data_IF_666864025636
#
_entry.id   IF_666864025636
#
_cell.length_a   1.000
_cell.length_b   1.000
_cell.length_c   1.000
_cell.angle_alpha   90.00
_cell.angle_beta   90.00
_cell.angle_gamma   90.00
#
_symmetry.space_group_name_H-M   'P 1'
#
loop_
_entity.id
_entity.type
_entity.pdbx_description
1 polymer ?
#
# COMPACT_ATOMS: atom_id res chain seq x y z
N UNK A 1 -60.36 -106.12 31.80
CA UNK A 1 -58.94 -106.93 32.28
C UNK A 1 -58.45 -105.74 31.81
N UNK A 2 -58.31 -104.61 32.76
CA UNK A 2 -56.96 -103.64 33.00
C UNK A 2 -55.57 -103.63 32.76
N UNK A 3 -54.88 -103.48 32.18
CA UNK A 3 -53.10 -102.97 32.64
C UNK A 3 -53.11 -101.27 32.49
N UNK A 4 -53.09 -101.08 33.90
CA UNK A 4 -52.62 -100.17 34.07
C UNK A 4 -51.39 -100.16 34.20
N UNK A 5 -50.69 -99.41 33.37
CA UNK A 5 -49.07 -98.75 33.05
C UNK A 5 -48.49 -97.71 33.89
N UNK A 6 -47.49 -97.98 35.18
CA UNK A 6 -47.55 -96.71 35.88
C UNK A 6 -46.23 -96.49 35.14
N UNK A 7 -46.40 -95.06 34.79
CA UNK A 7 -45.23 -94.10 34.23
C UNK A 7 -44.76 -93.52 35.67
N UNK A 8 -43.16 -93.90 35.86
CA UNK A 8 -42.07 -93.47 36.80
C UNK A 8 -42.27 -91.67 36.43
N UNK A 9 -41.44 -91.19 37.63
CA UNK A 9 -41.27 -89.60 37.14
C UNK A 9 -39.92 -89.47 37.07
N UNK A 10 -39.97 -88.58 35.68
CA UNK A 10 -38.49 -88.56 35.53
C UNK A 10 -38.04 -86.94 36.79
N UNK A 11 -36.91 -87.36 37.08
CA UNK A 11 -36.35 -86.44 38.30
C UNK A 11 -35.59 -85.11 37.42
N UNK A 12 -36.00 -84.04 37.08
CA UNK A 12 -35.45 -82.80 36.40
C UNK A 12 -34.46 -82.99 37.49
N UNK A 13 -33.01 -82.45 37.20
CA UNK A 13 -31.87 -82.05 38.04
C UNK A 13 -31.99 -80.55 37.40
N UNK A 14 -32.12 -80.04 38.52
CA UNK A 14 -31.70 -78.43 38.67
C UNK A 14 -30.33 -78.40 37.87
N UNK A 15 -29.98 -77.37 37.22
CA UNK A 15 -28.47 -77.11 37.23
C UNK A 15 -28.86 -75.55 38.27
N UNK A 16 -27.94 -75.74 39.01
CA UNK A 16 -27.79 -74.18 40.25
C UNK A 16 -26.23 -73.52 39.10
N UNK A 17 -26.86 -72.39 38.51
CA UNK A 17 -25.54 -71.75 37.76
C UNK A 17 -25.48 -70.43 39.07
N UNK A 18 -24.49 -71.42 40.05
CA UNK A 18 -24.12 -70.10 41.20
C UNK A 18 -23.21 -69.37 40.32
N UNK A 19 -23.91 -68.15 40.10
CA UNK A 19 -23.03 -66.30 39.91
C UNK A 19 -22.16 -66.31 41.04
N UNK A 20 -20.94 -66.29 40.68
CA UNK A 20 -19.98 -65.82 41.61
C UNK A 20 -19.88 -64.33 41.25
N UNK A 21 -20.17 -63.47 42.30
CA UNK A 21 -20.13 -61.62 42.24
C UNK A 21 -18.24 -61.36 42.00
N UNK A 22 -18.19 -61.22 41.22
CA UNK A 22 -16.86 -60.65 40.52
C UNK A 22 -16.67 -59.79 41.26
N UNK A 23 -15.91 -59.34 42.55
CA UNK A 23 -15.88 -58.09 42.96
C UNK A 23 -15.57 -56.55 41.68
N UNK A 24 -16.51 -56.08 41.38
CA UNK A 24 -16.32 -54.97 40.14
C UNK A 24 -15.39 -53.86 41.55
N UNK A 25 -15.24 -54.02 42.14
CA UNK A 25 -14.84 -52.60 43.06
C UNK A 25 -14.01 -51.87 42.49
N UNK A 26 -12.89 -51.89 41.18
CA UNK A 26 -12.13 -50.95 40.60
C UNK A 26 -12.74 -50.25 39.52
N UNK A 27 -13.45 -51.02 38.79
CA UNK A 27 -13.83 -51.07 37.00
C UNK A 27 -14.91 -49.55 37.12
N UNK A 28 -15.65 -49.44 38.32
CA UNK A 28 -16.56 -48.26 38.06
C UNK A 28 -15.56 -47.32 38.47
N UNK A 29 -14.78 -46.74 39.16
CA UNK A 29 -13.89 -45.83 39.34
C UNK A 29 -13.19 -45.32 38.10
N UNK A 30 -12.37 -46.36 37.51
CA UNK A 30 -11.37 -46.39 36.60
C UNK A 30 -12.21 -45.61 35.15
N UNK A 31 -14.02 -46.05 35.38
CA UNK A 31 -14.47 -45.61 34.15
C UNK A 31 -15.25 -44.26 34.01
N UNK A 32 -15.42 -43.96 35.34
CA UNK A 32 -15.79 -42.35 35.85
C UNK A 32 -14.95 -41.56 35.45
N UNK A 33 -13.64 -42.29 35.85
CA UNK A 33 -12.17 -41.13 35.74
C UNK A 33 -12.12 -41.02 34.33
N UNK A 34 -12.21 -42.07 33.10
CA UNK A 34 -12.22 -42.26 31.91
C UNK A 34 -13.06 -41.14 31.59
N UNK A 35 -14.61 -41.24 32.01
CA UNK A 35 -15.26 -40.26 31.54
C UNK A 35 -15.24 -38.77 31.60
N UNK A 36 -14.17 -38.52 32.66
CA UNK A 36 -14.60 -36.99 33.17
C UNK A 36 -12.87 -36.88 32.39
N UNK A 37 -12.09 -37.57 31.99
CA UNK A 37 -11.16 -37.03 31.24
C UNK A 37 -11.18 -37.03 29.66
N UNK A 38 -12.48 -37.84 29.14
CA UNK A 38 -12.91 -37.31 27.74
C UNK A 38 -13.52 -36.27 28.08
N UNK A 39 -14.54 -35.39 28.76
CA UNK A 39 -15.16 -34.73 28.81
C UNK A 39 -14.66 -32.90 29.33
N UNK A 40 -13.21 -33.82 29.55
CA UNK A 40 -12.45 -32.24 30.40
C UNK A 40 -11.73 -32.16 28.98
N UNK A 41 -11.21 -33.35 27.83
CA UNK A 41 -10.81 -33.20 26.36
C UNK A 41 -11.60 -32.52 25.59
N UNK A 42 -12.96 -32.87 25.47
CA UNK A 42 -13.95 -31.72 25.02
C UNK A 42 -14.09 -30.92 24.98
N UNK A 43 -13.98 -30.48 26.51
CA UNK A 43 -14.23 -29.29 26.90
C UNK A 43 -13.00 -27.91 26.90
N UNK A 44 -12.20 -28.67 26.66
CA UNK A 44 -10.80 -27.57 26.41
C UNK A 44 -10.96 -27.56 24.62
N UNK A 45 -11.40 -29.01 23.78
CA UNK A 45 -10.90 -28.11 23.05
C UNK A 45 -12.32 -27.67 22.18
N UNK A 46 -13.70 -27.74 22.76
CA UNK A 46 -14.28 -26.41 22.01
C UNK A 46 -14.25 -25.31 22.87
N UNK A 47 -13.65 -24.80 23.89
CA UNK A 47 -12.94 -23.56 24.29
C UNK A 47 -12.10 -23.03 23.50
N UNK A 48 -10.86 -24.06 23.36
CA UNK A 48 -9.94 -23.21 22.51
C UNK A 48 -10.57 -22.57 20.73
N UNK A 49 -11.53 -24.04 20.35
CA UNK A 49 -12.05 -23.24 19.15
C UNK A 49 -12.77 -22.16 18.99
N UNK A 50 -13.87 -22.08 20.07
CA UNK A 50 -14.94 -20.52 20.50
C UNK A 50 -13.88 -19.97 20.39
N UNK A 51 -12.74 -20.01 21.06
CA UNK A 51 -11.65 -18.38 21.51
C UNK A 51 -10.87 -18.56 20.11
N UNK A 52 -10.55 -18.95 19.23
CA UNK A 52 -9.93 -18.93 17.98
C UNK A 52 -11.35 -18.49 17.06
N UNK A 53 -12.61 -18.81 16.59
CA UNK A 53 -13.80 -18.19 16.22
C UNK A 53 -13.94 -16.60 16.62
N UNK A 54 -14.09 -16.25 17.71
CA UNK A 54 -14.12 -14.88 18.76
C UNK A 54 -12.85 -14.49 18.05
N UNK A 55 -11.52 -14.69 18.10
CA UNK A 55 -10.72 -13.69 17.52
C UNK A 55 -10.51 -13.49 16.04
N UNK A 56 -10.65 -14.80 15.13
CA UNK A 56 -10.81 -14.09 14.34
C UNK A 56 -12.22 -13.69 13.39
N UNK A 57 -12.86 -13.56 14.75
CA UNK A 57 -14.71 -12.24 13.95
C UNK A 57 -13.54 -11.07 14.81
N UNK A 58 -13.18 -11.06 15.83
CA UNK A 58 -12.44 -9.66 16.50
C UNK A 58 -11.80 -9.27 14.98
N UNK A 59 -10.44 -9.62 14.26
CA UNK A 59 -10.25 -9.60 13.67
C UNK A 59 -10.49 -8.38 12.21
N UNK A 60 -11.47 -9.51 11.80
CA UNK A 60 -12.26 -9.20 10.34
C UNK A 60 -13.03 -7.99 10.65
N UNK A 61 -13.69 -7.97 12.08
CA UNK A 61 -14.62 -6.86 12.21
C UNK A 61 -13.35 -5.35 12.42
N UNK A 62 -12.43 -5.91 12.80
CA UNK A 62 -11.13 -3.86 13.42
C UNK A 62 -10.78 -3.79 11.86
N UNK A 63 -10.57 -4.85 10.87
CA UNK A 63 -9.98 -4.75 9.60
C UNK A 63 -11.20 -4.22 8.95
N UNK A 64 -12.63 -4.77 8.83
CA UNK A 64 -13.33 -4.19 8.21
C UNK A 64 -13.73 -2.49 8.55
N UNK A 65 -13.47 -1.96 9.74
CA UNK A 65 -13.72 -0.54 10.63
C UNK A 65 -12.52 -0.16 10.08
N UNK A 66 -11.13 -0.48 9.96
CA UNK A 66 -10.17 0.27 9.45
C UNK A 66 -10.05 0.59 8.58
N UNK A 67 -11.14 0.04 7.58
CA UNK A 67 -11.19 -0.22 5.75
C UNK A 67 -11.84 1.00 6.05
N UNK A 68 -13.13 1.04 6.35
CA UNK A 68 -13.81 2.21 6.18
C UNK A 68 -13.65 3.45 6.91
N UNK A 69 -12.69 3.88 8.03
CA UNK A 69 -12.05 4.81 8.48
C UNK A 69 -11.17 5.24 7.08
N UNK A 70 -10.53 4.25 6.44
CA UNK A 70 -9.73 4.66 4.99
C UNK A 70 -10.37 5.34 3.67
N UNK A 71 -12.02 4.59 3.95
CA UNK A 71 -12.25 5.44 3.00
C UNK A 71 -13.22 6.59 3.30
N UNK A 72 -13.14 6.82 4.72
CA UNK A 72 -13.67 8.06 5.02
C UNK A 72 -12.59 9.52 4.83
N UNK A 73 -11.34 8.76 5.15
CA UNK A 73 -10.21 9.71 5.00
C UNK A 73 -9.74 10.04 3.08
N UNK A 74 -10.30 8.91 2.47
CA UNK A 74 -10.30 9.45 1.29
C UNK A 74 -11.10 10.49 0.58
N UNK A 75 -11.95 10.19 0.89
CA UNK A 75 -13.65 11.24 0.75
C UNK A 75 -13.00 12.64 1.48
N UNK A 76 -12.79 12.83 2.47
CA UNK A 76 -12.46 13.97 3.28
C UNK A 76 -11.32 14.59 2.12
N UNK A 77 -10.35 13.64 1.96
CA UNK A 77 -9.71 14.28 0.64
C UNK A 77 -9.91 15.21 -0.33
N UNK A 78 -10.74 14.27 -0.85
CA UNK A 78 -11.47 14.42 -1.96
C UNK A 78 -12.45 15.95 -1.95
N UNK A 79 -13.13 16.00 -1.09
CA UNK A 79 -13.34 16.87 -0.58
C UNK A 79 -12.95 18.22 -0.27
N UNK A 80 -11.38 18.56 0.15
CA UNK A 80 -10.66 19.44 0.56
C UNK A 80 -9.70 19.73 -0.70
N UNK A 81 -10.03 18.86 -1.75
CA UNK A 81 -9.06 19.67 -3.25
C UNK A 81 -10.58 19.96 -4.09
N UNK A 82 -11.86 19.22 -3.66
CA UNK A 82 -12.30 20.17 -4.68
C UNK A 82 -12.88 21.60 -3.71
N UNK A 83 -12.91 21.74 -2.35
CA UNK A 83 -13.23 22.91 -2.03
C UNK A 83 -11.81 24.02 -2.13
N UNK A 84 -10.88 23.42 -2.26
CA UNK A 84 -9.72 24.40 -2.18
C UNK A 84 -9.66 24.49 -3.88
N UNK A 85 -9.73 24.51 -4.82
CA UNK A 85 -10.19 24.58 -5.60
C UNK A 85 -11.43 25.89 -6.43
N UNK A 86 -12.86 25.00 -5.67
CA UNK A 86 -13.95 25.90 -5.77
C UNK A 86 -13.69 27.71 -4.88
N UNK A 87 -12.51 27.26 -3.88
CA UNK A 87 -12.66 28.90 -2.77
C UNK A 87 -11.32 29.85 -3.39
N UNK A 88 -10.43 29.26 -3.80
CA UNK A 88 -9.27 29.52 -4.29
C UNK A 88 -9.36 29.76 -6.06
N UNK A 89 -10.10 29.31 -6.73
CA UNK A 89 -10.30 29.45 -8.16
C UNK A 89 -9.22 28.61 -8.52
N UNK A 90 -9.01 27.70 -10.08
CA UNK A 90 -8.02 27.30 -10.67
C UNK A 90 -6.67 27.60 -10.82
N UNK A 91 -5.90 28.22 -9.86
CA UNK A 91 -5.04 28.92 -10.19
C UNK A 91 -3.61 28.52 -9.84
N UNK A 92 -3.81 27.98 -8.41
CA UNK A 92 -2.22 27.66 -7.63
C UNK A 92 -2.34 26.54 -6.14
N UNK A 93 -1.37 25.38 -6.74
CA UNK A 93 -1.72 24.59 -5.67
C UNK A 93 -0.13 25.00 -5.24
N UNK A 94 0.00 24.43 -3.77
CA UNK A 94 0.73 24.57 -2.86
C UNK A 94 1.05 24.30 -1.88
N UNK A 95 2.04 23.78 -1.42
CA UNK A 95 2.44 22.78 0.62
C UNK A 95 1.80 23.50 1.29
N UNK A 96 1.49 25.00 1.54
CA UNK A 96 0.53 25.58 2.77
C UNK A 96 -0.86 25.56 2.37
N UNK A 97 -1.68 24.93 1.82
CA UNK A 97 -2.80 24.96 1.55
C UNK A 97 -3.52 23.48 2.22
N UNK A 98 -4.70 23.69 2.18
CA UNK A 98 -5.46 22.97 3.73
C UNK A 98 -5.37 21.48 3.00
N UNK A 99 -5.44 21.04 2.08
CA UNK A 99 -5.79 19.49 1.39
C UNK A 99 -3.30 19.29 1.88
N UNK A 100 -2.58 20.10 1.97
CA UNK A 100 -1.28 19.70 1.77
C UNK A 100 -1.13 19.55 2.97
N UNK A 101 -1.83 19.80 4.19
CA UNK A 101 -0.84 19.64 5.78
C UNK A 101 -1.73 18.25 5.53
N UNK A 102 -0.47 17.70 6.26
CA UNK A 102 -0.60 16.01 7.16
C UNK A 102 -1.77 16.02 8.12
N UNK A 103 -2.82 15.00 8.06
CA UNK A 103 -3.49 15.05 9.01
C UNK A 103 -2.96 14.51 10.08
N UNK A 104 -2.54 14.96 11.44
CA UNK A 104 -1.62 14.51 12.04
C UNK A 104 -2.31 13.08 12.71
N UNK A 105 -1.86 12.12 13.59
CA UNK A 105 -2.49 10.76 14.10
C UNK A 105 -3.70 11.48 14.59
N UNK A 106 -5.19 11.06 14.13
CA UNK A 106 -6.35 11.28 14.71
C UNK A 106 -6.70 10.49 15.42
N UNK A 107 -7.20 10.39 16.69
CA UNK A 107 -7.83 9.48 17.78
C UNK A 107 -8.88 9.68 17.63
N UNK A 108 -9.08 8.01 17.25
CA UNK A 108 -10.77 7.45 16.67
C UNK A 108 -11.39 7.12 18.05
N UNK A 109 -12.53 7.23 18.09
CA UNK A 109 -13.89 7.15 19.26
C UNK A 109 -13.60 5.49 19.81
N UNK A 110 -13.58 4.46 19.03
CA UNK A 110 -13.43 3.15 19.08
C UNK A 110 -11.95 3.06 19.48
N UNK A 111 -10.87 3.65 19.82
CA UNK A 111 -9.83 3.38 19.97
C UNK A 111 -8.65 2.76 18.54
N UNK A 112 -7.67 3.65 18.59
CA UNK A 112 -7.02 3.68 17.51
C UNK A 112 -6.61 4.91 16.38
N UNK A 113 -5.96 4.48 15.69
CA UNK A 113 -5.45 6.26 14.91
C UNK A 113 -5.34 6.33 13.94
N UNK A 114 -5.81 7.53 12.78
CA UNK A 114 -5.86 7.50 11.38
C UNK A 114 -5.04 8.44 11.43
N UNK A 115 -4.03 8.64 10.28
CA UNK A 115 -3.08 9.18 9.79
C UNK A 115 -3.80 9.21 8.02
N UNK A 116 -3.55 11.07 7.97
CA UNK A 116 -3.79 10.81 6.50
C UNK A 116 -2.65 12.18 5.74
N UNK A 117 -2.53 11.65 4.78
CA UNK A 117 -1.25 12.65 3.44
C UNK A 117 -1.73 12.71 2.09
N UNK A 118 -1.98 13.94 1.63
CA UNK A 118 -2.16 13.85 -0.06
C UNK A 118 -0.84 14.78 -0.64
N UNK A 119 -0.62 13.77 -1.48
CA UNK A 119 0.58 14.28 -2.05
C UNK A 119 0.49 14.58 -3.42
N UNK A 120 0.78 15.79 -4.09
CA UNK A 120 1.07 16.18 -5.44
C UNK A 120 1.75 15.67 -6.31
N UNK A 121 1.24 14.74 -7.33
CA UNK A 121 2.40 14.03 -8.43
C UNK A 121 2.79 15.15 -9.46
N UNK A 122 2.31 16.17 -9.49
CA UNK A 122 2.91 17.19 -10.50
C UNK A 122 3.99 17.70 -9.90
N UNK A 123 4.54 17.43 -8.37
CA UNK A 123 5.75 17.60 -7.94
C UNK A 123 6.70 16.49 -8.35
N UNK A 124 6.62 15.82 -8.97
CA UNK A 124 7.42 14.42 -8.94
C UNK A 124 7.61 14.00 -10.13
N UNK A 125 9.04 12.95 -10.49
CA UNK A 125 9.25 12.70 -11.73
C UNK A 125 8.41 11.43 -12.30
N UNK A 126 7.62 12.36 -13.36
CA UNK A 126 6.45 10.78 -13.97
C UNK A 126 7.72 9.83 -14.81
N UNK A 127 7.69 8.50 -14.41
CA UNK A 127 7.97 7.62 -14.93
C UNK A 127 8.01 7.29 -16.42
N UNK A 128 6.44 7.57 -16.58
CA UNK A 128 5.81 7.44 -18.09
C UNK A 128 5.99 8.37 -18.56
N UNK A 129 6.79 9.67 -18.71
CA UNK A 129 7.14 10.62 -19.28
C UNK A 129 8.25 10.39 -20.16
N UNK A 130 9.07 8.95 -19.59
CA UNK A 130 10.19 8.32 -20.71
C UNK A 130 9.05 8.23 -21.87
N UNK A 131 8.26 7.54 -22.26
CA UNK A 131 7.23 7.47 -23.62
C UNK A 131 7.17 8.75 -24.38
N UNK A 132 7.40 8.38 -25.72
CA UNK A 132 6.93 9.12 -26.85
C UNK A 132 8.59 10.25 -27.28
N UNK A 133 7.82 11.56 -27.74
CA UNK A 133 9.32 12.31 -28.50
C UNK A 133 9.73 12.47 -27.33
N UNK A 134 9.23 13.31 -26.00
CA UNK A 134 9.99 13.26 -25.34
C UNK A 134 10.79 12.80 -24.72
N UNK A 135 10.51 11.77 -24.71
CA UNK A 135 11.33 10.37 -23.99
C UNK A 135 12.65 10.40 -23.48
N UNK A 136 13.84 11.21 -24.37
CA UNK A 136 15.17 11.31 -24.71
C UNK A 136 15.44 11.92 -23.30
N UNK A 137 15.33 13.20 -23.34
CA UNK A 137 14.99 14.38 -22.90
C UNK A 137 14.90 13.93 -21.53
N UNK A 138 13.41 13.65 -21.37
CA UNK A 138 13.15 13.16 -20.12
C UNK A 138 14.03 11.82 -19.37
N UNK A 139 15.05 10.86 -20.05
CA UNK A 139 16.02 9.89 -19.89
C UNK A 139 17.41 10.99 -19.47
N UNK A 140 17.50 12.27 -19.87
CA UNK A 140 18.60 13.21 -19.52
C UNK A 140 17.92 13.47 -17.95
N UNK A 141 17.28 13.89 -17.82
CA UNK A 141 16.54 14.33 -16.69
C UNK A 141 16.32 13.54 -15.35
N UNK A 142 16.09 12.36 -15.82
CA UNK A 142 16.10 11.34 -15.08
C UNK A 142 17.40 10.64 -13.98
N UNK A 143 18.45 10.72 -15.38
CA UNK A 143 19.78 10.30 -15.03
C UNK A 143 20.35 11.44 -14.32
N UNK A 144 19.62 12.52 -13.81
CA UNK A 144 20.26 13.99 -13.33
C UNK A 144 19.83 13.37 -12.23
N UNK A 145 18.46 13.44 -11.95
CA UNK A 145 17.51 12.84 -10.57
C UNK A 145 18.20 12.23 -9.99
N UNK A 146 18.76 10.99 -10.77
CA UNK A 146 19.29 9.62 -10.05
C UNK A 146 20.58 10.38 -9.40
N UNK A 147 21.47 10.81 -10.08
CA UNK A 147 22.84 11.47 -9.94
C UNK A 147 22.80 12.33 -8.56
N UNK A 148 21.55 13.94 -8.56
CA UNK A 148 22.05 14.15 -7.32
C UNK A 148 21.30 13.40 -5.90
N UNK A 149 21.10 12.09 -6.37
CA UNK A 149 20.30 10.85 -4.69
C UNK A 149 21.71 9.92 -5.10
N UNK A 150 22.76 10.19 -5.39
CA UNK A 150 23.88 9.03 -5.63
C UNK A 150 23.32 7.70 -5.97
N UNK A 151 22.64 8.15 -7.27
CA UNK A 151 21.78 6.77 -7.45
C UNK A 151 22.69 6.04 -8.76
N UNK A 152 22.77 4.83 -8.87
CA UNK A 152 23.73 4.45 -10.24
C UNK A 152 22.59 5.39 -11.42
N UNK A 153 23.03 5.93 -12.38
CA UNK A 153 22.56 6.36 -13.59
C UNK A 153 22.16 5.13 -14.43
N UNK A 154 22.86 4.03 -14.41
CA UNK A 154 22.50 2.67 -15.43
C UNK A 154 21.22 2.28 -15.54
N UNK A 155 20.70 2.61 -14.06
CA UNK A 155 19.19 2.12 -13.69
C UNK A 155 17.71 3.21 -14.34
N UNK A 156 18.21 4.09 -14.40
CA UNK A 156 17.45 4.95 -15.52
C UNK A 156 17.33 4.57 -17.17
N UNK A 157 17.66 3.58 -17.28
CA UNK A 157 17.81 2.99 -18.71
C UNK A 157 17.34 1.74 -18.81
N UNK A 158 17.26 0.97 -17.79
CA UNK A 158 16.65 -0.03 -17.49
C UNK A 158 15.11 0.38 -17.42
N UNK A 159 14.60 1.53 -16.46
CA UNK A 159 13.34 2.15 -16.20
C UNK A 159 12.64 2.72 -17.70
N UNK A 160 13.87 3.07 -19.13
CA UNK A 160 13.04 3.44 -19.99
C UNK A 160 13.01 1.89 -21.00
N UNK A 161 13.58 1.33 -20.81
CA UNK A 161 13.36 -0.48 -21.61
C UNK A 161 12.13 -0.67 -21.60
N UNK A 162 12.09 -0.41 -19.83
CA UNK A 162 10.55 -1.18 -19.40
C UNK A 162 9.50 -0.43 -19.82
N UNK A 163 9.17 0.49 -20.13
CA UNK A 163 8.22 1.06 -20.57
C UNK A 163 8.37 1.60 -21.96
N UNK A 164 9.24 1.58 -22.59
CA UNK A 164 8.72 2.04 -24.01
C UNK A 164 8.30 0.80 -24.73
N UNK A 165 7.81 0.45 -25.74
CA UNK A 165 7.33 -0.37 -26.91
C UNK A 165 8.19 -1.04 -27.68
N UNK A 166 9.57 -0.40 -27.92
CA UNK A 166 10.76 -1.52 -29.09
C UNK A 166 11.39 -2.29 -28.53
N UNK A 167 12.14 -2.99 -28.58
CA UNK A 167 12.84 -4.03 -28.11
C UNK A 167 14.93 -3.13 -28.49
N UNK A 168 14.91 -2.46 -28.47
CA UNK A 168 16.41 -1.78 -28.67
C UNK A 168 17.00 -1.10 -27.20
N UNK A 169 17.43 -1.79 -27.15
CA UNK A 169 18.45 -1.23 -25.81
C UNK A 169 19.28 -0.54 -25.73
N UNK A 170 18.33 0.80 -24.41
CA UNK A 170 19.35 1.71 -24.00
C UNK A 170 20.31 1.66 -23.35
N UNK A 171 21.63 2.30 -23.91
CA UNK A 171 22.33 2.27 -22.70
C UNK A 171 22.93 1.01 -22.08
N UNK A 172 22.84 1.18 -20.70
CA UNK A 172 22.90 -0.03 -19.66
C UNK A 172 21.14 -1.07 -19.38
N UNK A 173 20.45 -0.75 -20.46
CA UNK A 173 18.83 -0.80 -20.08
C UNK A 173 19.07 -2.42 -20.24
N UNK A 174 17.72 -2.96 -20.31
CA UNK A 174 17.69 -4.61 -20.74
C UNK A 174 15.94 -4.56 -21.33
N UNK A 175 16.34 -5.91 -22.31
CA UNK A 175 15.09 -6.06 -22.93
C UNK A 175 14.40 -7.24 -22.60
N UNK A 176 13.55 -8.08 -23.32
CA UNK A 176 13.21 -9.16 -23.30
C UNK A 176 13.99 -10.66 -23.39
N UNK A 177 14.97 -10.35 -23.99
CA UNK A 177 16.21 -11.15 -23.72
C UNK A 177 16.98 -11.42 -22.15
N UNK A 178 17.46 -10.22 -21.46
CA UNK A 178 17.39 -10.48 -20.34
C UNK A 178 16.64 -10.90 -19.28
N UNK A 179 15.40 -10.48 -19.33
CA UNK A 179 14.30 -10.92 -18.97
C UNK A 179 13.81 -12.36 -19.16
N UNK A 180 13.95 -12.76 -20.01
CA UNK A 180 13.56 -14.20 -20.45
C UNK A 180 15.02 -15.37 -20.05
N UNK A 181 16.18 -14.76 -19.47
CA UNK A 181 17.42 -15.63 -18.51
C UNK A 181 17.05 -15.96 -17.44
N UNK A 182 16.11 -14.76 -16.76
CA UNK A 182 15.97 -15.11 -15.27
C UNK A 182 14.78 -16.63 -14.80
N UNK A 183 14.77 -16.55 -13.35
CA UNK A 183 13.91 -17.26 -12.93
C UNK A 183 13.44 -17.30 -11.86
N UNK A 184 12.09 -16.91 -12.34
CA UNK A 184 11.12 -17.34 -13.11
C UNK A 184 11.14 -16.40 -14.39
N UNK A 185 11.32 -16.81 -15.61
CA UNK A 185 11.47 -16.08 -16.78
C UNK A 185 10.05 -15.42 -17.06
N UNK A 186 10.43 -14.18 -17.57
CA UNK A 186 9.27 -13.00 -17.89
C UNK A 186 9.94 -11.83 -19.06
N UNK A 187 8.95 -11.01 -19.60
CA UNK A 187 9.31 -10.44 -20.29
C UNK A 187 9.37 -8.64 -19.92
N UNK A 188 9.71 -7.50 -20.65
CA UNK A 188 9.84 -6.33 -20.48
C UNK A 188 8.32 -6.34 -20.49
N UNK A 189 7.33 -5.12 -19.79
CA UNK A 189 6.30 -4.48 -19.85
C UNK A 189 6.24 -3.99 -21.44
N UNK A 190 6.56 -3.27 -22.05
CA UNK A 190 6.57 -2.54 -23.18
C UNK A 190 5.84 -1.85 -23.32
N UNK A 191 5.33 -1.25 -22.34
CA UNK A 191 3.56 -0.52 -21.97
C UNK A 191 3.73 0.69 -20.77
N UNK A 192 3.41 1.77 -20.77
CA UNK A 192 3.15 2.30 -19.34
C UNK A 192 3.20 1.69 -18.55
N UNK A 193 3.74 1.75 -16.96
CA UNK A 193 3.49 1.58 -16.05
C UNK A 193 2.57 1.80 -15.30
N UNK A 194 1.86 0.72 -14.41
CA UNK A 194 0.57 1.30 -13.92
C UNK A 194 0.44 1.67 -12.20
N UNK A 195 2.02 1.01 -11.66
CA UNK A 195 2.53 1.12 -10.30
C UNK A 195 3.52 1.03 -10.01
N UNK A 196 4.30 2.14 -9.33
CA UNK A 196 5.66 2.24 -9.07
C UNK A 196 6.11 1.03 -8.41
N UNK A 197 5.66 0.12 -8.15
CA UNK A 197 5.95 -1.26 -7.45
C UNK A 197 6.92 -2.20 -8.76
N UNK A 198 6.40 -1.65 -10.02
CA UNK A 198 7.09 -2.17 -11.48
C UNK A 198 8.88 -2.01 -11.30
N UNK A 199 8.89 -1.07 -11.01
CA UNK A 199 10.80 -1.08 -10.51
C UNK A 199 11.21 -1.94 -9.92
N UNK A 200 10.87 -3.16 -8.95
CA UNK A 200 11.11 -4.24 -8.45
C UNK A 200 10.97 -4.83 -9.39
N UNK A 201 10.69 -5.20 -10.19
CA UNK A 201 10.54 -6.41 -11.68
C UNK A 201 11.73 -6.15 -12.52
N UNK A 202 12.01 -4.75 -12.18
CA UNK A 202 13.93 -4.72 -13.29
C UNK A 202 14.76 -5.34 -13.13
N UNK A 203 15.43 -5.83 -14.02
CA UNK A 203 16.62 -6.53 -14.28
C UNK A 203 17.70 -6.25 -12.90
N UNK A 204 17.91 -7.21 -11.79
CA UNK A 204 19.10 -7.02 -11.02
C UNK A 204 18.89 -5.87 -10.02
N UNK A 205 17.60 -5.39 -9.93
CA UNK A 205 17.15 -4.14 -8.91
C UNK A 205 17.10 -4.80 -7.45
N UNK A 206 17.41 -4.10 -6.31
CA UNK A 206 17.05 -4.27 -5.00
C UNK A 206 16.57 -3.26 -4.65
N UNK A 207 15.89 -3.06 -3.02
CA UNK A 207 15.30 -1.59 -2.68
C UNK A 207 16.30 -0.81 -1.98
N UNK A 208 17.30 -1.73 -2.02
CA UNK A 208 18.51 -0.43 -1.73
C UNK A 208 19.21 0.40 -2.62
N UNK A 209 18.81 -0.33 -3.75
CA UNK A 209 19.44 0.13 -5.19
C UNK A 209 18.44 1.80 -5.46
N UNK A 210 17.25 1.70 -4.98
CA UNK A 210 16.09 2.61 -5.88
C UNK A 210 15.53 3.23 -4.53
N UNK A 211 15.72 2.74 -3.52
CA UNK A 211 15.23 3.40 -1.84
C UNK A 211 15.41 5.12 -1.82
N UNK A 212 16.43 5.92 -2.21
CA UNK A 212 16.60 7.38 -2.41
C UNK A 212 15.62 7.98 -3.44
N UNK A 213 15.49 6.80 -5.09
CA UNK A 213 14.82 7.77 -5.63
C UNK A 213 13.40 7.25 -5.54
N UNK A 214 12.86 6.96 -5.00
CA UNK A 214 11.64 6.34 -4.78
C UNK A 214 10.53 7.03 -4.33
N UNK A 215 11.03 8.63 -3.33
CA UNK A 215 10.27 9.61 -2.97
C UNK A 215 10.17 10.50 -4.29
N UNK A 216 11.08 10.40 -5.34
CA UNK A 216 10.89 11.82 -6.12
C UNK A 216 10.52 11.02 -8.05
N UNK A 217 9.50 10.28 -7.20
CA UNK A 217 9.44 8.71 -9.00
C UNK A 217 7.55 9.08 -8.93
N UNK A 218 6.76 9.24 -9.58
CA UNK A 218 5.65 8.57 -9.59
C UNK A 218 5.24 8.25 -10.83
N UNK A 219 3.79 7.67 -10.78
CA UNK A 219 3.10 6.76 -11.83
C UNK A 219 2.13 7.31 -12.04
N UNK A 220 2.04 8.22 -13.25
CA UNK A 220 0.94 9.09 -13.99
C UNK A 220 0.33 8.82 -15.18
N UNK A 221 -1.36 8.32 -15.29
CA UNK A 221 -1.75 7.61 -16.28
C UNK A 221 -1.04 8.27 -17.77
N UNK A 222 -1.34 9.73 -17.50
CA UNK A 222 -0.59 10.96 -18.94
C UNK A 222 0.98 10.68 -18.89
N UNK A 223 1.60 10.88 -20.20
CA UNK A 223 2.75 11.39 -20.49
C UNK A 223 3.24 12.37 -20.56
N UNK A 224 2.63 13.38 -20.35
CA UNK A 224 2.84 15.04 -20.79
C UNK A 224 2.01 15.56 -19.78
N UNK A 225 2.56 15.77 -18.14
CA UNK A 225 2.11 16.75 -17.01
C UNK A 225 3.15 17.91 -17.09
N UNK A 226 2.68 18.99 -16.28
CA UNK A 226 3.64 20.03 -16.16
C UNK A 226 3.98 19.78 -14.76
N UNK A 227 5.45 20.21 -14.59
CA UNK A 227 6.23 20.34 -13.16
C UNK A 227 5.47 21.43 -12.16
N UNK A 228 4.57 21.55 -11.13
CA UNK A 228 4.23 22.03 -10.10
C UNK A 228 5.23 22.86 -9.54
N UNK A 229 5.94 23.99 -9.82
CA UNK A 229 7.29 24.50 -9.16
C UNK A 229 7.10 24.87 -7.89
N UNK A 230 5.45 24.91 -6.94
CA UNK A 230 5.43 25.07 -5.56
C UNK A 230 5.28 24.04 -4.61
N UNK A 231 5.54 23.05 -5.66
CA UNK A 231 5.28 21.65 -4.81
C UNK A 231 6.30 20.83 -5.18
N UNK A 232 7.33 20.75 -6.06
CA UNK A 232 8.31 20.05 -6.55
C UNK A 232 9.99 19.86 -5.64
N UNK A 233 9.97 18.84 -5.36
CA UNK A 233 11.47 18.41 -4.37
C UNK A 233 12.92 19.16 -5.16
N UNK A 234 13.60 19.39 -4.34
CA UNK A 234 15.07 20.00 -4.96
C UNK A 234 15.65 19.54 -6.34
N UNK A 235 16.10 18.17 -5.86
CA UNK A 235 16.39 17.40 -6.59
C UNK A 235 15.73 16.65 -7.99
N UNK A 236 14.43 16.94 -7.63
CA UNK A 236 13.45 16.83 -9.07
C UNK A 236 14.03 18.49 -9.85
N UNK A 237 13.68 19.54 -9.42
CA UNK A 237 14.13 21.25 -9.76
C UNK A 237 15.25 21.01 -10.54
N UNK A 238 16.42 20.20 -9.81
CA UNK A 238 17.71 20.15 -10.37
C UNK A 238 17.24 19.48 -11.53
N UNK A 239 16.97 18.15 -11.43
CA UNK A 239 17.31 17.29 -13.03
C UNK A 239 16.33 18.09 -14.22
N UNK A 240 15.32 18.76 -14.12
CA UNK A 240 14.82 19.84 -15.00
C UNK A 240 15.90 20.14 -16.63
N UNK A 241 16.82 20.81 -16.08
CA UNK A 241 17.84 20.90 -17.26
C UNK A 241 19.00 20.96 -16.41
N UNK A 242 20.46 21.15 -17.26
CA UNK A 242 21.84 21.21 -17.25
C UNK A 242 22.23 22.73 -16.50
N UNK A 243 21.55 23.77 -17.03
CA UNK A 243 21.96 24.96 -16.52
C UNK A 243 21.13 25.15 -14.98
N UNK A 244 20.40 24.32 -14.62
CA UNK A 244 19.66 24.82 -13.11
C UNK A 244 20.85 23.79 -12.06
N UNK A 245 21.53 24.70 -10.94
CA UNK A 245 22.44 24.43 -10.27
C UNK A 245 21.27 23.79 -9.18
N UNK A 246 22.26 22.36 -8.37
CA UNK A 246 21.87 22.20 -6.17
C UNK A 246 21.77 23.44 -5.87
N UNK A 247 22.34 24.15 -5.78
CA UNK A 247 22.15 25.24 -4.89
C UNK A 247 20.54 26.22 -5.18
N UNK A 248 20.53 26.42 -6.47
CA UNK A 248 19.36 27.11 -7.17
C UNK A 248 18.25 26.42 -6.82
N UNK A 249 18.53 25.33 -7.25
CA UNK A 249 17.16 24.58 -6.58
C UNK A 249 17.05 24.12 -5.10
N UNK A 250 17.81 24.26 -4.42
CA UNK A 250 17.32 24.06 -2.77
C UNK A 250 17.25 25.45 -2.24
N UNK A 251 17.39 26.61 -3.10
CA UNK A 251 16.95 28.07 -2.75
C UNK A 251 15.40 28.21 -3.09
N UNK A 252 14.96 27.84 -4.33
CA UNK A 252 13.63 27.84 -4.58
C UNK A 252 12.75 26.67 -3.72
N UNK A 253 13.09 25.87 -2.86
CA UNK A 253 12.93 24.50 -1.77
C UNK A 253 12.86 25.59 -0.15
N UNK A 254 13.50 26.04 -0.25
CA UNK A 254 13.97 27.34 1.15
C UNK A 254 12.78 28.49 1.31
N UNK A 255 12.77 28.89 -0.32
CA UNK A 255 12.13 29.79 -0.14
C UNK A 255 10.25 29.97 -0.07
N UNK A 256 9.34 30.87 0.32
CA UNK A 256 8.44 30.46 -0.18
C UNK A 256 7.68 30.42 -0.94
N UNK A 257 6.71 29.12 -1.03
CA UNK A 257 7.02 28.70 -2.98
C UNK A 257 5.13 29.30 -2.72
N UNK A 258 4.52 30.05 -3.00
CA UNK A 258 3.27 30.14 -3.51
C UNK A 258 3.26 31.29 -4.83
N UNK A 259 4.20 30.60 -5.64
CA UNK A 259 3.95 31.70 -6.93
C UNK A 259 2.88 31.33 -7.92
N UNK A 260 2.23 32.54 -8.26
CA UNK A 260 0.78 32.84 -8.81
C UNK A 260 0.91 32.07 -10.20
N UNK A 261 2.10 32.24 -10.65
CA UNK A 261 2.07 32.10 -12.45
C UNK A 261 3.78 32.08 -12.96
N UNK A 262 3.92 31.10 -13.64
CA UNK A 262 5.56 30.36 -13.94
C UNK A 262 5.94 31.87 -14.11
N UNK A 263 5.88 32.91 -14.79
CA UNK A 263 6.51 34.10 -15.08
C UNK A 263 7.54 34.58 -14.29
N UNK A 264 6.31 34.71 -12.87
CA UNK A 264 6.83 35.75 -11.82
C UNK A 264 7.54 34.53 -10.88
N UNK A 265 8.02 32.86 -11.29
CA UNK A 265 8.96 32.52 -10.86
C UNK A 265 10.23 32.53 -11.54
N UNK A 266 10.32 32.28 -12.63
CA UNK A 266 11.12 32.91 -13.81
C UNK A 266 11.87 34.09 -13.69
N UNK A 267 11.10 35.46 -13.31
CA UNK A 267 11.62 36.44 -12.79
C UNK A 267 12.53 36.52 -11.68
N UNK A 268 12.23 35.57 -10.61
CA UNK A 268 13.01 35.28 -9.36
C UNK A 268 14.01 34.10 -9.49
N UNK A 269 13.96 33.31 -10.58
CA UNK A 269 15.24 32.16 -10.80
C UNK A 269 15.10 31.96 -12.14
N UNK A 270 15.95 33.14 -13.05
CA UNK A 270 15.94 32.98 -14.56
C UNK A 270 16.73 31.92 -15.03
N UNK A 271 17.46 31.14 -14.29
CA UNK A 271 18.31 29.98 -14.60
C UNK A 271 16.82 28.42 -14.95
N UNK A 272 15.50 29.40 -14.73
CA UNK A 272 14.67 27.88 -15.01
C UNK A 272 13.80 28.19 -16.38
N UNK A 273 14.48 29.23 -16.97
CA UNK A 273 13.72 29.76 -18.25
C UNK A 273 13.48 28.86 -19.11
N UNK A 274 14.70 28.33 -19.59
CA UNK A 274 14.98 27.16 -20.69
C UNK A 274 13.58 26.08 -20.29
N UNK A 275 13.46 25.88 -19.31
CA UNK A 275 12.49 24.57 -18.36
C UNK A 275 11.00 25.22 -18.30
N UNK A 276 10.64 26.91 -18.50
CA UNK A 276 9.44 27.30 -18.40
C UNK A 276 8.41 26.98 -19.22
N UNK A 277 8.54 26.09 -20.40
CA UNK A 277 7.13 25.77 -21.00
C UNK A 277 6.55 24.26 -20.65
N UNK A 278 7.58 23.88 -19.47
CA UNK A 278 7.11 22.82 -18.83
C UNK A 278 6.85 22.85 -17.46
N UNK A 279 6.70 23.87 -16.96
CA UNK A 279 6.77 24.22 -15.70
C UNK A 279 5.24 24.79 -15.30
N UNK A 280 4.43 24.53 -14.25
CA UNK A 280 3.67 25.41 -13.50
C UNK A 280 3.37 25.40 -12.43
N UNK A 281 1.97 25.81 -12.45
CA UNK A 281 1.74 25.92 -10.37
C UNK A 281 0.19 25.67 -10.08
N UNK A 282 0.26 24.77 -10.74
CA UNK A 282 -1.38 23.86 -10.81
C UNK A 282 -1.33 22.12 -10.95
N UNK A 283 -1.82 21.60 -9.86
CA UNK A 283 -1.30 20.15 -9.87
C UNK A 283 -2.98 19.35 -10.75
N UNK A 284 -2.84 18.47 -11.33
CA UNK A 284 -4.20 17.65 -11.77
C UNK A 284 -4.04 16.12 -11.32
N UNK A 285 -2.93 16.01 -10.50
CA UNK A 285 -2.51 14.52 -10.38
C UNK A 285 -2.76 14.33 -8.62
N UNK A 286 -3.15 13.75 -7.43
CA UNK A 286 -2.76 13.62 -6.30
C UNK A 286 -3.07 12.34 -5.67
N UNK A 287 -2.30 12.05 -4.82
CA UNK A 287 -2.42 10.61 -4.26
C UNK A 287 -2.24 10.85 -2.91
N UNK A 288 -3.36 10.29 -2.71
CA UNK A 288 -3.79 10.47 -0.71
C UNK A 288 -3.41 8.99 -0.43
N UNK A 289 -2.78 9.25 0.79
CA UNK A 289 -2.49 7.97 1.54
C UNK A 289 -3.05 7.91 2.98
N UNK A 290 -3.73 7.19 3.30
CA UNK A 290 -4.27 7.15 4.18
C UNK A 290 -3.66 5.73 5.10
N UNK A 291 -3.45 6.00 6.45
CA UNK A 291 -3.41 4.89 7.89
C UNK A 291 -4.12 4.80 8.53
N UNK A 292 -4.26 3.64 8.87
CA UNK A 292 -5.83 3.19 10.09
C UNK A 292 -5.11 2.19 10.71
N UNK A 293 -4.94 2.40 12.21
CA UNK A 293 -5.16 1.41 13.13
C UNK A 293 -6.32 1.52 13.70
N UNK A 294 -6.87 0.20 14.16
CA UNK A 294 -8.00 -0.37 14.61
C UNK A 294 -7.62 -1.75 15.53
N UNK A 295 -7.70 -1.56 17.11
CA UNK A 295 -7.06 -3.04 17.83
C UNK A 295 -5.61 -2.95 17.48
N UNK A 296 -5.61 -4.39 17.04
CA UNK A 296 -4.48 -4.99 16.31
C UNK A 296 -4.30 -4.76 14.58
N UNK A 297 -5.42 -4.38 14.71
CA UNK A 297 -5.32 -4.36 12.91
C UNK A 297 -4.78 -3.37 12.35
N UNK A 298 -4.30 -3.35 11.26
CA UNK A 298 -3.49 -1.63 10.34
C UNK A 298 -4.16 -1.90 9.02
N UNK A 299 -4.83 -0.81 8.70
CA UNK A 299 -4.88 -0.48 6.86
C UNK A 299 -4.13 0.49 6.33
N UNK A 300 -3.51 0.23 5.41
CA UNK A 300 -3.31 1.50 4.80
C UNK A 300 -3.99 0.99 2.99
N UNK A 301 -4.04 2.43 2.87
CA UNK A 301 -4.92 2.92 1.61
C UNK A 301 -3.89 4.28 0.79
N UNK A 302 -3.73 3.50 -0.65
CA UNK A 302 -3.36 4.51 -1.32
C UNK A 302 -3.82 4.95 -2.35
N UNK A 303 -4.68 6.04 -2.84
CA UNK A 303 -5.99 6.51 -4.03
C UNK A 303 -5.36 7.56 -4.72
N UNK A 304 -5.03 7.28 -5.79
CA UNK A 304 -5.09 8.34 -7.21
C UNK A 304 -6.15 8.68 -7.61
N UNK A 305 -5.83 10.18 -7.51
CA UNK A 305 -6.80 10.95 -7.75
C UNK A 305 -6.29 11.74 -9.02
N UNK A 306 -7.56 12.04 -10.54
CA UNK A 306 -7.35 13.32 -11.32
C UNK A 306 -8.27 14.19 -10.76
N UNK A 307 -8.09 15.66 -11.22
CA UNK A 307 -8.64 16.56 -10.63
C UNK A 307 -8.83 17.69 -12.32
N UNK A 308 -10.04 17.79 -12.62
CA UNK A 308 -10.17 18.11 -13.43
C UNK A 308 -9.68 20.10 -13.02
N UNK A 309 -8.39 20.64 -13.91
CA UNK A 309 -8.28 21.95 -13.67
C UNK A 309 -9.14 23.09 -14.35
N UNK A 310 -10.35 22.80 -14.97
CA UNK A 310 -11.31 23.35 -15.62
C UNK A 310 -12.53 23.47 -14.83
N UNK A 311 -13.00 22.12 -14.25
CA UNK A 311 -14.12 22.10 -13.54
C UNK A 311 -14.26 21.90 -11.74
N UNK A 312 -12.73 21.59 -11.24
CA UNK A 312 -12.69 20.92 -10.15
C UNK A 312 -12.94 19.62 -9.80
N UNK A 313 -13.80 18.95 -10.74
CA UNK A 313 -13.88 17.96 -10.62
C UNK A 313 -12.76 16.90 -10.35
N UNK A 314 -12.69 15.93 -8.90
CA UNK A 314 -12.06 14.94 -8.49
C UNK A 314 -12.31 13.65 -8.78
N UNK A 315 -12.19 12.99 -9.78
CA UNK A 315 -12.03 11.55 -9.87
C UNK A 315 -11.03 10.29 -9.56
N UNK A 316 -11.60 9.64 -8.63
CA UNK A 316 -10.94 8.15 -8.64
C UNK A 316 -10.40 7.77 -9.52
N UNK A 317 -9.14 7.38 -9.56
CA UNK A 317 -8.59 6.60 -10.61
C UNK A 317 -8.58 5.12 -10.24
N UNK A 318 -7.46 5.25 -9.31
CA UNK A 318 -6.72 4.30 -8.88
C UNK A 318 -6.93 3.86 -7.25
N UNK A 319 -6.81 2.47 -6.77
CA UNK A 319 -6.72 2.07 -4.89
C UNK A 319 -5.88 1.37 -5.25
N UNK A 320 -4.81 1.38 -4.21
CA UNK A 320 -3.44 0.48 -3.73
C UNK A 320 -4.02 0.43 -2.56
N UNK A 321 -3.80 -1.18 -1.63
CA UNK A 321 -3.99 -1.85 -0.25
C UNK A 321 -2.65 -2.31 0.29
N UNK A 322 -1.52 -2.05 -1.27
CA UNK A 322 -0.58 -2.89 -0.22
C UNK A 322 1.04 -1.66 -0.41
N UNK A 323 0.26 -0.61 -0.87
CA UNK A 323 1.53 0.44 -0.47
C UNK A 323 1.47 1.33 0.99
N UNK A 324 2.72 1.03 0.62
CA UNK A 324 3.00 1.50 2.68
C UNK A 324 3.16 2.76 2.71
N UNK A 325 2.19 3.14 3.56
CA UNK A 325 2.05 4.54 4.50
C UNK A 325 4.00 4.97 5.05
N UNK A 326 4.75 5.61 4.45
CA UNK A 326 5.59 6.35 5.36
C UNK A 326 5.48 7.54 6.22
N UNK A 327 4.44 7.69 7.70
CA UNK A 327 4.31 8.96 8.28
C UNK A 327 5.43 9.69 8.08
N UNK A 328 5.78 10.95 8.01
CA UNK A 328 6.69 11.89 8.52
C UNK A 328 6.67 12.53 9.82
N UNK A 329 5.70 11.91 10.30
CA UNK A 329 5.43 12.32 12.05
C UNK A 329 5.50 11.18 12.39
N UNK A 330 6.97 11.16 13.66
CA UNK A 330 7.17 10.14 14.56
C UNK A 330 6.05 10.63 15.67
N UNK A 331 4.99 9.88 15.97
CA UNK A 331 4.09 10.43 17.00
C UNK A 331 4.69 9.10 17.95
N UNK A 332 5.52 9.96 18.97
CA UNK A 332 5.83 9.24 20.75
C UNK A 332 4.58 8.70 21.43
N UNK A 333 3.59 7.93 21.04
CA UNK A 333 2.60 7.05 21.48
C UNK A 333 2.85 6.46 22.78
N UNK A 334 4.07 6.56 23.38
CA UNK A 334 3.96 6.57 24.71
C UNK A 334 4.15 7.39 25.83
N UNK A 335 3.89 8.81 25.63
CA UNK A 335 3.86 9.98 26.16
C UNK A 335 2.79 9.95 26.95
N UNK A 336 1.32 8.99 27.14
CA UNK A 336 0.15 9.33 27.77
C UNK A 336 -0.13 7.97 28.38
N UNK A 337 0.69 7.48 29.03
CA UNK A 337 0.37 6.11 29.84
C UNK A 337 0.45 6.02 31.13
#
# INVERSE_FOLDING_TARGET
EGGRMRMSPFKVSAISITFFPVRQRGVALISVLLIVAILVALSTQLLSNHNLVVSQHQNSFEQNQALQYAYGAEELARQLLFDDFSISGPGVDHLEETWAQAVLPFKLDDGGYLEAQVKDLNGCFNVNSLIGASGNDNLARLKRLFQSEDVDRGLADLIKDWVDIDQVTTGFGAEDNAYLGLTPPYRTANQPMRHISELFLLNNIEFEDISAILPHLCVIPSAANKVNINTASASFLYSLDAAVSIDAAQGVVESERSFLDVKSFIEANPEFEVVAPQLGVTSEYFEVHAKVQVGESTMSLASLFFRNTETGEVTLLQRDFAKFFQSKVVVDIDADS
#
